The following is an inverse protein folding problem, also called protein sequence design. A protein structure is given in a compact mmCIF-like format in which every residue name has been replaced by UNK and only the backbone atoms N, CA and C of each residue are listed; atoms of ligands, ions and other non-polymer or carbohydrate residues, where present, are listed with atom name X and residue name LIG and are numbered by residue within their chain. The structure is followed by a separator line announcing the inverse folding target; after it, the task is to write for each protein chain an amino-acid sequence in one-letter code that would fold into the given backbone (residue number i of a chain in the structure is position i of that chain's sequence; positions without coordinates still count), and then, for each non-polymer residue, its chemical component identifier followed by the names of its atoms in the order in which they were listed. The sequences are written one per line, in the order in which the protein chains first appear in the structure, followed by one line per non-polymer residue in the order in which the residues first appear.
data_IF_385488633467
#
_entry.id   IF_385488633467
#
_cell.length_a   1.000
_cell.length_b   1.000
_cell.length_c   1.000
_cell.angle_alpha   90.00
_cell.angle_beta   90.00
_cell.angle_gamma   90.00
#
_symmetry.space_group_name_H-M   'P 1'
#
loop_
_entity.id
_entity.type
_entity.pdbx_description
1 polymer ?
#
# COMPACT_ATOMS: atom_id res chain seq x y z
N UNK A 1 -17.63 1.89 7.09
CA UNK A 1 -16.30 1.17 7.05
C UNK A 1 -16.49 0.45 5.59
N UNK A 2 -15.63 1.60 4.43
CA UNK A 2 -15.87 1.31 2.96
C UNK A 2 -14.79 0.75 2.42
N UNK A 3 -14.71 -0.21 1.48
CA UNK A 3 -13.22 -0.79 0.99
C UNK A 3 -13.53 -0.04 -0.39
N UNK A 4 -12.19 0.93 -0.33
CA UNK A 4 -11.83 1.14 -1.76
C UNK A 4 -11.21 0.17 -2.86
N UNK A 5 -11.36 0.25 -3.59
CA UNK A 5 -11.55 -0.76 -4.65
C UNK A 5 -10.06 -0.29 -5.79
N UNK A 6 -9.86 1.36 -5.93
CA UNK A 6 -8.65 1.69 -6.34
C UNK A 6 -7.96 2.31 -5.85
N UNK A 7 -6.37 1.48 -6.04
CA UNK A 7 -5.23 1.62 -5.11
C UNK A 7 -5.12 3.06 -5.05
N UNK A 8 -4.75 3.87 -5.67
CA UNK A 8 -4.70 5.42 -5.87
C UNK A 8 -5.38 5.77 -5.33
N UNK A 9 -6.56 5.64 -4.97
CA UNK A 9 -7.87 6.37 -3.82
C UNK A 9 -7.44 6.20 -3.09
N UNK A 10 -7.30 4.85 -2.23
CA UNK A 10 -6.89 4.27 -1.23
C UNK A 10 -5.70 5.45 -0.18
N UNK A 11 -4.56 5.28 -1.74
CA UNK A 11 -3.16 5.88 -1.01
C UNK A 11 -3.72 7.66 -0.84
N UNK A 12 -4.45 8.26 -1.76
CA UNK A 12 -4.54 9.80 -1.66
C UNK A 12 -5.54 10.08 -0.42
N UNK A 13 -6.47 9.33 -0.36
CA UNK A 13 -7.84 9.44 1.06
C UNK A 13 -6.67 9.16 2.34
N UNK A 14 -5.81 8.32 2.47
CA UNK A 14 -5.22 7.57 3.28
C UNK A 14 -4.07 8.68 3.81
N UNK A 15 -3.46 9.70 2.96
CA UNK A 15 -2.60 10.61 2.58
C UNK A 15 -3.61 11.80 3.39
N UNK A 16 -4.12 12.40 3.39
CA UNK A 16 -5.28 13.11 3.36
C UNK A 16 -5.68 13.45 4.93
N UNK A 17 -5.71 12.33 5.15
CA UNK A 17 -6.14 11.73 6.75
C UNK A 17 -5.44 11.80 7.31
N UNK A 18 -4.26 11.19 7.39
CA UNK A 18 -3.49 11.55 8.32
C UNK A 18 -2.76 12.81 7.90
N UNK A 19 -3.20 13.54 6.89
CA UNK A 19 -2.33 15.22 6.94
C UNK A 19 -3.48 16.14 7.82
N UNK A 20 -4.77 15.63 7.72
CA UNK A 20 -5.95 16.44 8.34
C UNK A 20 -5.74 15.97 9.91
N UNK A 21 -5.52 14.70 10.33
CA UNK A 21 -5.39 14.63 11.77
C UNK A 21 -4.21 13.55 12.38
N UNK A 22 -3.10 14.22 12.45
CA UNK A 22 -1.77 13.11 12.18
C UNK A 22 -2.00 11.75 13.77
N UNK A 23 -1.99 12.47 15.09
CA UNK A 23 -2.50 12.06 16.19
C UNK A 23 -2.97 10.86 16.52
N UNK A 24 -4.12 11.15 15.66
CA UNK A 24 -5.55 10.05 16.20
C UNK A 24 -5.46 9.31 14.65
N UNK A 25 -4.40 9.46 13.51
CA UNK A 25 -4.62 8.83 12.53
C UNK A 25 -3.67 7.06 12.76
N UNK A 26 -4.49 6.07 12.74
CA UNK A 26 -3.82 4.88 12.60
C UNK A 26 -3.52 4.17 11.59
N UNK A 27 -2.87 3.70 10.47
CA UNK A 27 -2.24 2.69 9.62
C UNK A 27 -2.15 1.37 10.19
N UNK A 28 -3.15 0.24 9.89
CA UNK A 28 -3.33 -1.17 10.55
C UNK A 28 -3.15 -1.75 9.11
N UNK A 29 -2.32 -3.00 9.08
CA UNK A 29 -1.85 -4.38 8.63
C UNK A 29 -2.36 -5.10 9.07
N UNK A 30 -3.13 -6.12 7.79
CA UNK A 30 -3.71 -7.66 8.57
C UNK A 30 -3.31 -8.34 7.43
N UNK A 31 -2.96 -9.51 7.60
CA UNK A 31 -2.59 -10.70 6.58
C UNK A 31 -3.19 -11.99 7.29
N UNK A 32 -3.61 -12.03 6.58
CA UNK A 32 -4.20 -14.03 6.88
C UNK A 32 -3.50 -14.71 5.77
N UNK A 33 -2.76 -15.88 6.05
CA UNK A 33 -2.07 -16.85 5.55
C UNK A 33 -2.79 -17.82 4.79
N UNK A 34 -3.33 -18.62 5.51
CA UNK A 34 -4.63 -19.60 5.25
C UNK A 34 -5.70 -19.22 4.01
N UNK A 35 -6.11 -17.65 3.46
CA UNK A 35 -7.27 -17.62 2.98
C UNK A 35 -6.26 -16.62 1.98
N UNK A 36 -4.92 -16.35 1.74
CA UNK A 36 -4.29 -15.22 0.71
C UNK A 36 -4.90 -13.96 0.95
N UNK A 37 -5.43 -13.42 1.99
CA UNK A 37 -6.07 -12.32 2.17
C UNK A 37 -4.84 -10.86 2.86
N UNK A 38 -4.72 -10.03 1.87
CA UNK A 38 -3.93 -9.25 2.83
C UNK A 38 -5.32 -8.06 3.14
N UNK A 39 -5.48 -6.96 4.11
CA UNK A 39 -6.16 -6.24 4.11
C UNK A 39 -5.26 -4.99 5.38
N UNK A 40 -5.70 -4.00 4.40
CA UNK A 40 -5.02 -2.19 4.72
C UNK A 40 -6.43 -1.60 5.56
N UNK A 41 -5.76 -0.59 6.33
CA UNK A 41 -6.77 0.00 7.21
C UNK A 41 -6.13 1.08 7.74
N UNK A 42 -7.03 2.62 7.48
CA UNK A 42 -6.58 3.78 7.62
C UNK A 42 -7.28 4.41 8.39
N UNK A 43 -7.77 4.55 9.71
CA UNK A 43 -9.12 5.74 9.91
C UNK A 43 -8.34 6.52 11.41
N UNK A 44 -8.90 7.62 12.02
CA UNK A 44 -8.32 8.62 12.82
C UNK A 44 -10.00 8.41 13.78
N UNK A 45 -10.49 7.45 13.78
CA UNK A 45 -11.74 7.04 14.37
C UNK A 45 -13.39 7.76 13.89
N UNK A 46 -13.15 8.50 13.82
CA UNK A 46 -14.38 9.09 12.23
C UNK A 46 -14.80 8.58 10.98
N UNK A 47 -13.54 8.75 10.54
CA UNK A 47 -13.05 7.82 9.12
C UNK A 47 -12.53 6.48 9.25
N UNK A 48 -13.23 5.75 8.34
CA UNK A 48 -12.00 4.87 8.15
C UNK A 48 -12.51 3.72 6.72
N UNK A 49 -10.69 3.70 5.90
CA UNK A 49 -10.48 3.42 4.57
C UNK A 49 -10.11 1.85 4.69
N UNK A 50 -10.28 1.39 3.98
CA UNK A 50 -10.17 0.47 3.82
C UNK A 50 -9.50 -0.33 2.03
N UNK A 51 -8.72 -0.93 2.53
CA UNK A 51 -8.54 -1.96 0.92
C UNK A 51 -7.93 -3.42 1.26
N UNK A 52 -8.81 -4.05 0.41
CA UNK A 52 -8.51 -5.52 0.09
C UNK A 52 -8.10 -6.28 -0.87
N UNK A 53 -7.10 -7.00 -0.74
CA UNK A 53 -6.30 -7.72 -1.88
C UNK A 53 -6.55 -9.36 -1.83
N UNK A 54 -6.42 -9.91 -2.23
CA UNK A 54 -6.02 -11.73 -2.34
C UNK A 54 -4.50 -12.04 -3.86
N UNK A 55 -4.42 -10.44 -4.52
CA UNK A 55 -3.47 -10.64 -5.19
C UNK A 55 -2.10 -10.43 -4.93
N UNK A 56 -1.06 -11.12 -4.54
CA UNK A 56 0.12 -11.73 -4.08
C UNK A 56 1.03 -10.17 -5.11
N UNK A 57 0.85 -9.90 -6.21
CA UNK A 57 1.40 -9.01 -6.54
C UNK A 57 1.46 -7.72 -5.79
N UNK A 58 0.04 -7.49 -5.45
CA UNK A 58 -0.47 -5.87 -4.80
C UNK A 58 0.57 -5.71 -3.05
N UNK A 59 1.30 -6.98 -3.05
CA UNK A 59 2.37 -7.21 -1.44
C UNK A 59 2.95 -5.77 -1.99
N UNK A 60 4.35 -5.44 -3.20
CA UNK A 60 4.56 -4.37 -3.14
C UNK A 60 3.89 -3.06 -3.21
N UNK A 61 3.00 -3.01 -3.31
CA UNK A 61 2.10 -1.55 -3.06
C UNK A 61 1.82 -1.41 -1.54
N UNK A 62 1.30 -2.71 -0.56
CA UNK A 62 1.67 -2.31 0.82
C UNK A 62 2.66 -2.04 1.18
N UNK A 63 4.11 -2.34 0.82
CA UNK A 63 5.35 -1.46 1.02
C UNK A 63 6.07 -0.33 0.98
N UNK A 64 5.24 -0.35 -0.36
CA UNK A 64 5.15 1.66 -0.80
C UNK A 64 4.20 2.40 -0.05
N UNK A 65 3.07 1.44 0.12
CA UNK A 65 2.31 2.64 1.34
C UNK A 65 3.33 3.10 3.26
N UNK A 66 3.78 1.81 3.58
CA UNK A 66 4.51 1.33 4.56
C UNK A 66 5.57 2.52 4.68
N UNK A 67 6.67 2.84 3.42
CA UNK A 67 7.55 3.76 3.11
C UNK A 67 6.54 5.08 3.51
N UNK A 68 5.61 5.44 2.79
CA UNK A 68 5.09 6.95 2.99
C UNK A 68 4.79 6.86 4.36
N UNK A 69 4.07 5.85 4.84
CA UNK A 69 3.67 6.29 6.32
C UNK A 69 4.40 6.67 7.30
N UNK A 70 5.57 5.87 7.27
CA UNK A 70 6.86 5.82 8.12
C UNK A 70 7.49 7.59 8.05
N UNK A 71 7.47 7.87 6.21
CA UNK A 71 8.60 8.96 6.14
C UNK A 71 7.09 10.16 7.21
N UNK A 72 6.08 9.68 6.70
CA UNK A 72 5.17 11.13 7.43
C UNK A 72 5.29 11.02 8.90
N UNK A 73 5.05 9.68 9.52
CA UNK A 73 5.15 9.64 10.90
C UNK A 73 6.71 10.23 10.97
N UNK A 74 7.87 10.27 10.54
CA UNK A 74 9.16 10.38 11.34
C UNK A 74 9.36 11.94 11.16
N UNK A 75 8.78 12.73 9.78
CA UNK A 75 9.24 14.06 9.17
C UNK A 75 7.96 14.93 10.01
N UNK A 76 6.74 14.68 9.70
CA UNK A 76 5.56 14.92 9.75
C UNK A 76 5.06 15.38 8.65
N UNK A 77 3.76 16.10 8.85
CA UNK A 77 2.46 15.90 7.82
C UNK A 77 2.80 16.40 6.33
N UNK A 78 3.59 17.54 6.78
CA UNK A 78 3.81 18.59 5.47
C UNK A 78 5.02 18.08 4.42
N UNK A 79 5.61 16.82 4.69
CA UNK A 79 6.94 16.10 4.06
C UNK A 79 6.24 15.87 2.44
N UNK A 80 6.97 16.38 1.97
CA UNK A 80 6.97 16.34 0.04
C UNK A 80 7.20 14.83 -0.12
N UNK A 81 5.88 13.91 -0.47
CA UNK A 81 6.44 12.26 -0.69
C UNK A 81 6.72 12.07 -2.12
N UNK A 82 6.97 13.24 -3.00
CA UNK A 82 8.08 13.06 -4.39
C UNK A 82 9.32 12.08 -4.10
N UNK A 83 9.96 12.25 -3.49
CA UNK A 83 10.98 11.49 -3.13
C UNK A 83 10.59 9.70 -2.29
N UNK A 84 9.89 9.65 -1.56
CA UNK A 84 9.55 8.44 -1.80
C UNK A 84 9.04 7.46 -2.66
N UNK A 85 8.01 8.38 -3.46
CA UNK A 85 7.51 7.44 -4.31
C UNK A 85 8.42 7.78 -5.88
N UNK A 86 9.76 8.13 -5.66
CA UNK A 86 10.77 8.23 -6.36
C UNK A 86 11.51 6.73 -7.53
N UNK A 87 10.38 6.49 -9.01
CA UNK A 87 11.27 6.21 -9.69
C UNK A 87 11.98 4.33 -9.78
N UNK A 88 10.51 3.43 -10.09
CA UNK A 88 10.40 2.57 -10.59
C UNK A 88 11.81 1.95 -11.90
N UNK A 89 12.52 1.04 -11.00
CA UNK A 89 13.47 0.32 -12.43
C UNK A 89 12.81 -0.60 -13.04
N UNK A 90 12.25 -0.05 -14.32
CA UNK A 90 11.55 -0.31 -15.33
C UNK A 90 12.09 -2.21 -15.16
N UNK A 91 11.80 -2.98 -14.39
CA UNK A 91 12.28 -4.71 -14.91
C UNK A 91 11.67 -5.22 -16.26
N UNK A 92 12.74 -5.08 -17.07
CA UNK A 92 12.46 -5.59 -18.05
C UNK A 92 12.55 -7.02 -17.85
N UNK A 93 11.08 -7.74 -17.50
CA UNK A 93 10.91 -9.53 -17.56
C UNK A 93 11.70 -9.76 -18.80
N UNK A 94 12.52 -10.59 -18.86
CA UNK A 94 13.27 -11.73 -19.57
C UNK A 94 12.22 -13.21 -20.04
N UNK A 95 11.15 -12.78 -20.93
CA UNK A 95 10.24 -13.65 -21.17
C UNK A 95 11.18 -15.39 -20.75
N UNK A 96 9.97 -16.04 -20.58
CA UNK A 96 10.62 -17.28 -19.95
C UNK A 96 10.41 -18.02 -21.22
N UNK A 97 11.41 -18.77 -21.80
CA UNK A 97 11.60 -19.57 -22.71
C UNK A 97 11.02 -21.35 -22.40
N UNK A 98 10.38 -21.45 -22.95
CA UNK A 98 9.57 -22.94 -23.65
C UNK A 98 10.79 -24.15 -22.31
N UNK A 99 9.27 -24.72 -22.30
CA UNK A 99 9.12 -26.79 -21.88
C UNK A 99 10.08 -27.25 -23.07
N UNK A 100 11.03 -27.91 -22.48
CA UNK A 100 11.71 -28.91 -22.79
C UNK A 100 12.09 -30.56 -21.98
N UNK A 101 11.14 -31.19 -22.23
CA UNK A 101 11.11 -32.19 -21.46
C UNK A 101 12.12 -33.34 -22.36
N UNK A 102 12.99 -33.48 -22.87
CA UNK A 102 13.73 -35.23 -23.15
C UNK A 102 13.36 -36.07 -22.09
N UNK A 103 13.02 -37.27 -23.44
CA UNK A 103 13.37 -38.77 -23.05
C UNK A 103 14.86 -39.25 -22.84
#
# INVERSE_FOLDING_TARGET
MVYIVSWDEFVDRSVQLFRADPESTRYVVKYRHCDGKLVLKVTDNKECLKFKTDQAQEAKKMEKLNNIFFTLMARGPDVDLSEVTGKEPMETQPAKKGRGRKQ
#
